data_IF_238067563297
#
_entry.id   IF_238067563297
#
_cell.length_a   1.000
_cell.length_b   1.000
_cell.length_c   1.000
_cell.angle_alpha   90.00
_cell.angle_beta   90.00
_cell.angle_gamma   90.00
#
_symmetry.space_group_name_H-M   'P 1'
#
loop_
_entity.id
_entity.type
_entity.pdbx_description
1 polymer ?
#
# COMPACT_ATOMS: atom_id res chain seq x y z
N UNK A 1 -10.83 20.57 2.02
CA UNK A 1 -9.24 19.45 2.07
C UNK A 1 -9.89 18.56 0.90
N UNK A 2 -8.77 19.28 -0.49
CA UNK A 2 -9.03 18.38 -1.63
C UNK A 2 -9.37 16.54 -1.60
N UNK A 3 -10.53 16.25 -1.58
CA UNK A 3 -10.99 14.75 -1.70
C UNK A 3 -9.98 13.96 -2.34
N UNK A 4 -9.07 14.38 -2.68
CA UNK A 4 -8.01 13.24 -3.74
C UNK A 4 -6.74 12.47 -2.73
N UNK A 5 -6.72 12.72 -1.67
CA UNK A 5 -5.37 12.14 -1.00
C UNK A 5 -5.62 10.92 -0.26
N UNK A 6 -5.25 9.93 -0.54
CA UNK A 6 -5.01 8.80 -0.15
C UNK A 6 -4.73 8.96 1.52
N UNK A 7 -5.27 8.47 2.58
CA UNK A 7 -5.39 8.24 4.09
C UNK A 7 -3.76 7.93 4.46
N UNK A 8 -3.03 7.18 3.82
CA UNK A 8 -1.98 6.42 4.56
C UNK A 8 -0.45 6.90 3.95
N UNK A 9 -0.99 8.11 2.43
CA UNK A 9 0.34 7.94 1.57
C UNK A 9 0.77 9.48 2.44
N UNK A 10 1.36 9.48 3.91
CA UNK A 10 2.09 10.81 4.37
C UNK A 10 3.27 10.77 3.70
N UNK A 11 3.92 10.37 3.03
CA UNK A 11 5.47 10.70 2.68
C UNK A 11 5.41 12.24 1.90
N UNK A 12 6.33 13.49 2.80
CA UNK A 12 6.27 14.43 2.32
C UNK A 12 5.01 15.68 3.12
N UNK A 13 3.91 15.01 3.69
CA UNK A 13 2.97 15.69 4.28
C UNK A 13 3.65 16.44 5.87
N UNK A 14 3.41 17.88 5.95
CA UNK A 14 3.81 18.25 7.16
C UNK A 14 2.28 18.37 8.14
N UNK A 15 2.91 18.71 9.61
CA UNK A 15 1.74 19.30 10.22
C UNK A 15 1.42 17.92 11.05
N UNK A 16 2.10 16.81 11.30
CA UNK A 16 2.26 15.97 12.19
C UNK A 16 2.39 16.03 13.93
N UNK A 17 3.29 17.06 14.09
CA UNK A 17 4.09 17.06 14.81
C UNK A 17 5.20 16.70 15.01
N UNK A 18 5.90 16.40 16.25
CA UNK A 18 6.80 15.85 16.77
C UNK A 18 6.69 14.17 17.02
N UNK A 19 7.55 13.46 16.72
CA UNK A 19 7.47 12.08 16.51
C UNK A 19 7.53 11.50 18.40
N UNK A 20 6.94 11.04 18.56
CA UNK A 20 6.86 10.30 19.80
C UNK A 20 8.29 9.38 20.11
N UNK A 21 8.82 8.93 20.70
CA UNK A 21 10.33 8.51 21.14
C UNK A 21 9.47 7.99 22.64
N UNK A 22 9.86 6.71 23.14
CA UNK A 22 9.60 5.79 24.20
C UNK A 22 11.04 4.52 23.69
N UNK A 23 11.76 4.92 24.32
CA UNK A 23 13.08 3.77 24.59
C UNK A 23 12.81 2.41 25.03
N UNK A 24 11.78 2.57 26.39
CA UNK A 24 11.27 1.43 26.38
C UNK A 24 9.75 0.98 26.49
N UNK A 25 9.47 1.15 24.92
CA UNK A 25 8.00 1.13 24.72
C UNK A 25 8.01 -0.48 24.91
N UNK A 26 6.29 -0.35 25.39
CA UNK A 26 6.01 -2.42 25.43
C UNK A 26 5.92 -2.43 24.14
N UNK A 27 5.91 -3.56 23.28
CA UNK A 27 5.65 -4.49 22.44
C UNK A 27 3.99 -4.37 22.17
N UNK A 28 3.34 -4.51 23.45
CA UNK A 28 1.61 -4.74 23.49
C UNK A 28 1.88 -3.43 24.79
N UNK A 29 0.58 -2.14 24.51
CA UNK A 29 0.45 -1.53 25.75
C UNK A 29 -0.87 -2.16 26.81
N UNK A 30 -1.68 -3.04 25.75
CA UNK A 30 -2.93 -3.11 26.26
C UNK A 30 -2.53 -4.83 25.78
N UNK A 31 -3.55 -6.15 26.32
CA UNK A 31 -3.65 -6.83 26.28
C UNK A 31 -4.60 -7.29 25.13
N UNK A 32 -5.38 -5.97 25.04
CA UNK A 32 -6.09 -6.35 23.69
C UNK A 32 -5.47 -6.28 22.59
N UNK A 33 -4.43 -5.51 22.29
CA UNK A 33 -3.40 -5.37 21.07
C UNK A 33 -2.88 -7.08 20.80
N UNK A 34 -2.64 -7.29 21.81
CA UNK A 34 -2.34 -9.09 22.11
C UNK A 34 -2.85 -10.19 21.38
N UNK A 35 -4.46 -9.42 21.77
CA UNK A 35 -5.72 -10.63 20.87
C UNK A 35 -6.16 -9.98 19.49
N UNK A 36 -5.83 -8.81 18.82
CA UNK A 36 -5.82 -8.53 17.55
C UNK A 36 -4.51 -8.92 16.61
N UNK A 37 -3.10 -8.77 17.33
CA UNK A 37 -2.31 -9.43 16.79
C UNK A 37 -2.80 -11.04 16.52
N UNK A 38 -2.99 -11.63 17.57
CA UNK A 38 -3.27 -13.03 17.33
C UNK A 38 -4.96 -13.05 16.30
N UNK A 39 -5.51 -12.01 16.12
CA UNK A 39 -6.76 -12.80 15.94
C UNK A 39 -6.45 -12.27 14.35
N UNK A 40 -5.56 -11.24 13.41
CA UNK A 40 -5.07 -11.16 12.37
C UNK A 40 -4.64 -12.95 11.50
N UNK A 41 -3.98 -13.21 12.29
CA UNK A 41 -3.94 -14.55 11.72
C UNK A 41 -4.63 -15.46 11.50
N UNK A 42 -5.96 -15.32 12.27
CA UNK A 42 -7.05 -16.11 11.91
C UNK A 42 -8.26 -15.37 10.53
N UNK A 43 -8.32 -14.33 10.68
CA UNK A 43 -9.10 -13.33 9.93
C UNK A 43 -8.51 -13.61 8.91
N UNK A 44 -6.84 -13.29 8.44
CA UNK A 44 -6.21 -12.65 7.25
C UNK A 44 -6.08 -14.72 6.43
N UNK A 45 -6.50 -15.89 7.27
CA UNK A 45 -6.60 -17.16 6.39
C UNK A 45 -8.01 -17.10 5.88
N UNK A 46 -8.66 -16.51 6.91
CA UNK A 46 -10.12 -16.91 5.70
C UNK A 46 -10.69 -15.52 5.16
N UNK A 47 -9.85 -14.78 4.93
CA UNK A 47 -10.41 -13.20 4.29
C UNK A 47 -8.76 -12.98 3.24
N UNK A 48 -8.61 -11.79 3.12
CA UNK A 48 -7.64 -11.11 2.09
C UNK A 48 -6.89 -12.23 1.84
N UNK A 49 -7.12 -13.30 0.32
CA UNK A 49 -6.85 -14.15 0.00
C UNK A 49 -5.83 -13.81 -0.92
N UNK A 50 -5.57 -12.68 -1.24
CA UNK A 50 -4.93 -11.97 -2.41
C UNK A 50 -3.29 -11.47 -1.84
N UNK A 51 -2.73 -11.05 -2.39
CA UNK A 51 -1.66 -10.45 -1.82
C UNK A 51 -2.06 -8.76 -1.91
N UNK A 52 -1.97 -7.83 -1.27
CA UNK A 52 -1.90 -6.96 -0.78
C UNK A 52 -3.86 -6.10 -0.46
N UNK A 53 -4.30 -6.78 -0.47
CA UNK A 53 -5.71 -6.60 0.31
C UNK A 53 -6.16 -6.20 1.12
N UNK A 54 -4.99 -7.12 2.51
CA UNK A 54 -5.12 -6.21 4.14
C UNK A 54 -4.87 -4.95 3.91
N UNK A 55 -3.59 -4.24 3.14
CA UNK A 55 -3.22 -3.01 2.90
C UNK A 55 -3.93 -2.16 1.86
N UNK A 56 -5.00 -2.85 1.14
CA UNK A 56 -6.00 -2.39 0.35
C UNK A 56 -7.09 -1.51 1.39
N UNK A 57 -7.70 -2.33 2.14
CA UNK A 57 -8.75 -2.36 3.12
C UNK A 57 -8.47 -1.35 4.40
N UNK A 58 -6.86 -1.46 4.52
CA UNK A 58 -6.16 -0.61 5.17
C UNK A 58 -6.27 0.97 4.88
N UNK A 59 -6.13 1.27 3.57
CA UNK A 59 -5.98 2.26 2.94
C UNK A 59 -7.30 3.26 2.33
N UNK A 60 -8.06 2.36 2.65
CA UNK A 60 -10.22 2.60 2.31
C UNK A 60 -10.50 3.02 3.48
N UNK A 61 -9.81 2.78 4.59
CA UNK A 61 -10.93 3.09 5.97
C UNK A 61 -10.78 4.97 6.10
N UNK A 62 -12.12 5.35 6.83
CA UNK A 62 -11.73 6.41 7.09
C UNK A 62 -10.75 7.10 7.78
N UNK A 63 -10.53 8.08 7.62
CA UNK A 63 -9.68 9.06 8.34
C UNK A 63 -9.77 8.93 9.80
N UNK A 64 -10.54 8.87 10.39
CA UNK A 64 -10.87 8.58 11.98
C UNK A 64 -10.60 7.18 12.14
N UNK A 65 -11.05 6.23 11.66
CA UNK A 65 -10.35 4.38 11.63
C UNK A 65 -8.85 4.01 11.27
N UNK A 66 -8.69 5.06 10.58
CA UNK A 66 -6.82 4.72 10.02
C UNK A 66 -5.93 5.93 11.09
N UNK A 67 -6.40 6.83 11.46
CA UNK A 67 -5.77 7.71 12.65
C UNK A 67 -6.15 7.30 14.21
N UNK A 68 -6.86 5.94 14.29
CA UNK A 68 -7.63 5.65 15.30
C UNK A 68 -6.78 6.02 16.75
N UNK A 69 -7.59 6.48 17.49
CA UNK A 69 -7.50 6.45 18.60
C UNK A 69 -7.02 5.82 19.76
N UNK A 70 -7.21 4.50 19.67
CA UNK A 70 -6.78 2.91 20.03
C UNK A 70 -5.36 2.65 19.39
N UNK A 71 -4.94 3.38 18.23
CA UNK A 71 -3.47 3.24 18.04
C UNK A 71 -3.41 2.10 16.74
N UNK A 72 -2.19 1.81 16.88
CA UNK A 72 -2.07 1.03 14.92
C UNK A 72 -2.35 -0.26 15.41
N UNK A 73 -2.84 -1.37 16.19
CA UNK A 73 -3.88 -2.36 16.89
C UNK A 73 -5.31 -2.27 16.09
N UNK A 74 -5.91 -0.59 16.86
CA UNK A 74 -6.81 -0.39 16.52
C UNK A 74 -7.37 0.12 15.46
N UNK A 75 -6.44 0.64 14.16
CA UNK A 75 -5.89 0.39 13.21
C UNK A 75 -6.39 -1.08 11.94
N UNK A 76 -5.84 -1.76 12.82
CA UNK A 76 -5.68 -3.59 12.30
C UNK A 76 -7.05 -4.08 12.75
N UNK A 77 -7.85 -3.97 13.74
CA UNK A 77 -8.85 -4.12 14.18
C UNK A 77 -9.93 -3.84 13.34
N UNK A 78 -10.32 -2.27 12.65
CA UNK A 78 -10.98 -1.92 11.57
C UNK A 78 -10.90 -2.52 10.28
N UNK A 79 -9.87 -2.55 10.26
CA UNK A 79 -9.13 -3.03 8.48
C UNK A 79 -10.04 -4.82 8.70
N UNK A 80 -9.81 -5.49 9.44
CA UNK A 80 -10.44 -6.95 9.34
C UNK A 80 -11.96 -6.74 9.99
N UNK A 81 -12.54 -5.94 10.93
CA UNK A 81 -14.07 -5.77 10.66
C UNK A 81 -14.61 -5.77 9.05
N UNK A 82 -13.59 -4.63 8.60
CA UNK A 82 -14.11 -4.16 7.05
C UNK A 82 -14.03 -5.77 6.10
N UNK A 83 -13.14 -6.21 6.38
CA UNK A 83 -12.39 -7.68 5.43
C UNK A 83 -13.70 -8.83 5.78
N UNK A 84 -14.06 -8.93 7.22
CA UNK A 84 -15.05 -9.69 7.59
C UNK A 84 -16.24 -9.49 6.82
N UNK A 85 -16.71 -8.23 6.94
CA UNK A 85 -18.23 -7.69 5.83
C UNK A 85 -18.13 -7.97 4.71
N UNK A 86 -16.87 -7.68 3.76
CA UNK A 86 -16.90 -7.82 2.81
C UNK A 86 -16.94 -9.70 2.24
N UNK A 87 -16.12 -10.43 2.69
CA UNK A 87 -16.13 -11.70 2.83
C UNK A 87 -17.20 -12.33 2.75
N UNK A 88 -18.14 -11.99 3.51
CA UNK A 88 -19.53 -12.23 4.37
C UNK A 88 -19.42 -12.78 5.12
N UNK A 89 -18.22 -13.00 6.59
CA UNK A 89 -18.00 -13.75 7.43
C UNK A 89 -18.97 -13.44 8.71
N UNK A 90 -19.42 -11.75 8.82
CA UNK A 90 -20.42 -11.21 9.11
C UNK A 90 -21.77 -10.18 8.64
N UNK A 91 -22.67 -10.24 9.14
CA UNK A 91 -23.35 -9.62 8.48
C UNK A 91 -23.20 -7.71 8.66
N UNK A 92 -23.50 -6.75 8.02
CA UNK A 92 -23.37 -5.37 8.30
C UNK A 92 -23.17 -5.16 9.20
N UNK A 93 -24.60 -5.15 9.93
CA UNK A 93 -24.63 -4.71 10.98
C UNK A 93 -24.48 -5.54 12.65
N UNK A 94 -24.18 -6.98 11.90
CA UNK A 94 -23.91 -7.50 13.21
C UNK A 94 -22.86 -7.08 14.35
N UNK A 95 -21.79 -6.77 13.86
CA UNK A 95 -20.91 -6.14 15.20
C UNK A 95 -21.50 -4.98 16.14
N UNK A 96 -22.07 -4.23 15.33
CA UNK A 96 -22.65 -2.89 16.19
C UNK A 96 -23.75 -3.50 16.98
N UNK A 97 -24.41 -4.65 16.31
CA UNK A 97 -25.70 -5.01 17.49
C UNK A 97 -24.94 -5.99 18.69
N UNK A 98 -24.00 -6.88 18.36
CA UNK A 98 -23.43 -7.35 19.12
C UNK A 98 -22.76 -6.58 20.51
N UNK A 99 -22.05 -4.99 20.34
CA UNK A 99 -21.57 -4.41 20.87
C UNK A 99 -22.48 -3.61 21.42
N UNK A 100 -23.74 -3.72 21.44
CA UNK A 100 -24.96 -2.52 21.47
C UNK A 100 -24.77 -0.96 21.35
N UNK A 101 -24.06 -0.76 19.66
CA UNK A 101 -23.93 0.84 19.77
C UNK A 101 -24.98 0.72 18.36
N UNK A 102 -24.97 1.83 17.81
CA UNK A 102 -26.27 2.21 17.32
C UNK A 102 -25.33 1.71 15.31
N UNK A 103 -26.36 1.13 15.09
CA UNK A 103 -26.11 0.40 13.94
C UNK A 103 -25.63 1.62 12.80
N UNK A 104 -24.57 1.30 11.83
CA UNK A 104 -24.28 2.21 10.84
C UNK A 104 -23.02 2.89 11.14
N UNK A 105 -22.03 2.83 12.87
CA UNK A 105 -21.15 2.79 13.03
C UNK A 105 -19.38 2.78 13.33
N UNK A 106 -19.64 1.44 12.76
CA UNK A 106 -18.74 0.23 12.61
C UNK A 106 -17.59 0.67 11.45
N UNK A 107 -16.08 0.50 11.50
CA UNK A 107 -15.49 0.48 10.26
C UNK A 107 -16.46 0.34 8.86
N UNK A 108 -16.92 -0.69 8.77
CA UNK A 108 -17.56 -1.48 8.05
C UNK A 108 -18.34 -0.29 6.93
N UNK A 109 -19.33 0.85 7.60
CA UNK A 109 -19.73 1.37 7.26
C UNK A 109 -19.58 2.79 6.54
N UNK A 110 -18.10 3.04 7.37
CA UNK A 110 -16.94 4.04 6.90
C UNK A 110 -16.25 3.56 5.76
N UNK A 111 -16.14 2.94 5.46
CA UNK A 111 -14.70 2.60 4.77
C UNK A 111 -15.21 3.02 3.41
N UNK A 112 -14.17 3.36 2.54
CA UNK A 112 -14.44 3.69 0.86
C UNK A 112 -15.07 2.25 0.30
N UNK A 113 -15.53 2.42 -0.70
CA UNK A 113 -15.96 1.00 -1.94
C UNK A 113 -14.25 0.74 -2.30
N UNK A 114 -14.16 -0.66 -2.97
CA UNK A 114 -13.23 -1.05 -3.54
C UNK A 114 -13.42 0.10 -5.26
N UNK A 115 -12.23 0.44 -5.20
CA UNK A 115 -11.68 1.47 -6.89
C UNK A 115 -11.82 -0.02 -7.72
N UNK A 116 -13.03 0.76 -8.76
CA UNK A 116 -13.08 -0.39 -9.93
C UNK A 116 -11.19 0.16 -10.63
N UNK A 117 -10.67 -1.14 -11.45
CA UNK A 117 -9.43 -1.20 -11.85
C UNK A 117 -10.16 -1.34 -13.04
N UNK A 118 -10.08 -0.34 -14.18
CA UNK A 118 -9.75 -1.02 -15.87
C UNK A 118 -8.29 -1.69 -15.79
N UNK A 119 -8.85 -3.59 -16.35
CA UNK A 119 -7.93 -3.76 -16.99
C UNK A 119 -6.49 -3.65 -17.83
N UNK A 120 -7.33 -2.77 -18.67
CA UNK A 120 -6.51 -2.59 -19.82
C UNK A 120 -5.63 -1.23 -19.49
N UNK A 121 -5.80 -0.71 -18.28
CA UNK A 121 -4.62 0.37 -17.88
C UNK A 121 -3.81 -0.56 -17.45
N UNK A 122 -3.38 -1.61 -16.77
CA UNK A 122 -2.61 -2.72 -16.39
C UNK A 122 -1.33 -3.12 -16.92
N UNK A 123 -0.21 -3.39 -17.07
CA UNK A 123 0.71 -3.97 -18.08
C UNK A 123 -0.06 -5.35 -18.20
N UNK A 124 0.44 -5.87 -19.30
CA UNK A 124 0.15 -7.32 -19.75
C UNK A 124 0.24 -7.91 -18.66
N UNK A 125 -0.33 -9.44 -18.48
CA UNK A 125 -0.40 -10.58 -17.80
C UNK A 125 0.97 -11.33 -17.79
N UNK A 126 2.21 -11.85 -16.93
CA UNK A 126 3.04 -12.89 -17.12
C UNK A 126 2.63 -14.13 -16.87
N UNK A 127 2.87 -15.10 -17.17
CA UNK A 127 2.63 -16.12 -16.97
C UNK A 127 4.35 -16.66 -16.43
N UNK A 128 3.84 -16.98 -15.13
CA UNK A 128 5.41 -17.88 -14.27
C UNK A 128 5.20 -19.26 -13.73
N UNK A 129 5.80 -19.77 -13.10
CA UNK A 129 5.98 -20.93 -12.48
C UNK A 129 5.32 -20.64 -11.42
N UNK A 130 3.92 -21.39 -10.65
CA UNK A 130 4.09 -21.41 -9.01
C UNK A 130 5.21 -21.49 -8.79
N UNK A 131 5.39 -20.79 -7.26
CA UNK A 131 6.12 -20.68 -6.58
C UNK A 131 5.88 -22.03 -5.02
N UNK A 132 6.69 -22.68 -4.91
CA UNK A 132 6.23 -24.27 -3.43
C UNK A 132 5.81 -23.47 -2.33
N UNK A 133 6.20 -22.02 -1.90
CA UNK A 133 5.79 -21.87 -1.18
C UNK A 133 5.27 -20.24 -0.87
N UNK A 134 5.04 -19.88 0.48
CA UNK A 134 4.03 -18.26 0.08
C UNK A 134 4.84 -17.16 0.17
N UNK A 135 4.61 -16.44 -1.36
CA UNK A 135 5.56 -15.82 -1.88
C UNK A 135 5.32 -14.89 -2.66
N UNK A 136 5.38 -13.48 -2.78
CA UNK A 136 5.13 -12.30 -3.56
C UNK A 136 6.16 -12.75 -5.13
N UNK A 137 7.47 -13.67 -4.77
CA UNK A 137 8.59 -13.25 -5.46
C UNK A 137 7.96 -13.71 -7.06
N UNK A 138 8.31 -13.86 -8.18
CA UNK A 138 8.14 -14.46 -9.54
C UNK A 138 9.54 -14.65 -10.17
N UNK A 139 9.49 -15.61 -11.05
CA UNK A 139 10.80 -15.95 -11.74
C UNK A 139 9.93 -15.47 -13.21
N UNK A 140 10.83 -14.39 -13.97
CA UNK A 140 10.88 -13.77 -15.07
C UNK A 140 12.08 -14.72 -15.78
N UNK A 141 11.87 -14.95 -17.12
CA UNK A 141 12.66 -15.46 -18.19
C UNK A 141 13.49 -13.44 -18.51
N UNK A 142 12.75 -12.59 -18.76
CA UNK A 142 12.93 -11.68 -19.44
C UNK A 142 13.33 -11.01 -18.19
N UNK A 143 14.49 -9.96 -18.72
CA UNK A 143 15.23 -8.92 -17.67
C UNK A 143 14.28 -8.31 -17.68
N UNK A 144 14.60 -7.38 -16.52
CA UNK A 144 13.98 -5.95 -16.45
C UNK A 144 14.21 -4.54 -17.58
N UNK A 145 13.46 -4.24 -18.19
CA UNK A 145 13.47 -3.40 -19.35
C UNK A 145 14.26 -2.21 -19.16
N UNK A 146 14.66 -2.01 -17.48
CA UNK A 146 16.13 -1.06 -16.87
C UNK A 146 17.32 -1.45 -16.52
N UNK A 147 18.23 -0.52 -16.32
CA UNK A 147 19.47 -0.92 -16.44
C UNK A 147 19.79 -0.06 -14.41
N UNK A 148 20.95 -0.20 -14.12
CA UNK A 148 21.63 0.55 -13.09
C UNK A 148 22.23 1.83 -13.71
N UNK A 149 21.64 2.97 -13.22
CA UNK A 149 22.01 4.26 -13.90
C UNK A 149 21.13 4.98 -15.08
N UNK A 150 20.27 4.05 -15.35
CA UNK A 150 19.30 4.63 -16.13
C UNK A 150 18.03 6.03 -15.20
N UNK A 151 17.76 6.97 -15.91
CA UNK A 151 16.84 8.13 -15.60
C UNK A 151 15.83 7.68 -15.79
N UNK A 152 14.78 7.72 -15.30
CA UNK A 152 13.35 7.60 -15.35
C UNK A 152 12.40 9.09 -14.13
N UNK A 153 11.32 8.24 -14.70
CA UNK A 153 10.53 8.81 -14.11
C UNK A 153 9.03 8.43 -13.38
N UNK A 154 9.13 8.63 -12.54
CA UNK A 154 7.41 7.81 -11.99
C UNK A 154 6.43 8.32 -12.74
N UNK A 155 5.61 7.96 -13.81
CA UNK A 155 4.39 8.78 -14.14
C UNK A 155 3.12 8.54 -13.84
N UNK A 156 2.79 7.31 -13.09
CA UNK A 156 2.13 6.79 -12.12
C UNK A 156 1.06 6.40 -12.70
N UNK A 157 0.14 6.24 -12.00
CA UNK A 157 -1.44 5.38 -12.24
C UNK A 157 -2.27 6.53 -11.18
N UNK A 158 -3.28 6.94 -11.87
CA UNK A 158 -4.33 7.84 -11.76
C UNK A 158 -5.38 7.32 -11.01
N UNK A 159 -5.29 6.33 -11.11
CA UNK A 159 -6.49 5.50 -10.09
C UNK A 159 -6.78 5.38 -8.69
N UNK A 160 -7.74 5.26 -8.27
CA UNK A 160 -8.01 5.31 -6.69
C UNK A 160 -7.62 4.09 -6.01
N UNK A 161 -7.24 2.86 -7.24
CA UNK A 161 -7.23 1.47 -6.58
C UNK A 161 -5.82 1.43 -6.06
N UNK A 162 -5.31 -0.43 -4.88
CA UNK A 162 -4.24 -0.39 -4.67
C UNK A 162 -3.05 0.16 -5.12
N UNK A 163 -2.12 0.75 -4.79
CA UNK A 163 -0.95 0.89 -5.47
C UNK A 163 0.26 0.85 -4.86
N UNK A 164 1.69 0.88 -4.91
CA UNK A 164 2.95 0.81 -4.20
C UNK A 164 3.45 2.66 -4.36
N UNK A 165 3.26 3.32 -5.31
CA UNK A 165 3.69 4.25 -5.61
C UNK A 165 3.20 5.60 -5.14
N UNK A 166 4.24 5.96 -3.91
CA UNK A 166 4.26 7.58 -3.03
C UNK A 166 3.83 8.32 -4.08
N UNK A 167 2.74 9.64 -3.82
CA UNK A 167 2.42 10.45 -4.22
C UNK A 167 3.83 11.22 -4.05
N UNK A 168 4.75 11.39 -3.41
CA UNK A 168 5.92 12.42 -3.35
C UNK A 168 6.99 12.00 -4.55
N UNK A 169 6.76 11.12 -5.15
CA UNK A 169 7.82 10.77 -6.24
C UNK A 169 7.02 10.93 -7.82
N UNK A 170 6.13 11.41 -7.58
CA UNK A 170 5.66 11.33 -8.91
C UNK A 170 6.20 12.50 -10.04
N UNK A 171 6.26 12.23 -11.25
CA UNK A 171 6.98 13.28 -11.85
C UNK A 171 8.10 14.02 -12.00
N UNK A 172 8.96 13.14 -10.90
CA UNK A 172 10.41 13.80 -10.09
C UNK A 172 10.90 12.59 -10.82
N UNK A 173 12.26 13.36 -11.23
CA UNK A 173 13.47 12.39 -12.57
C UNK A 173 14.61 11.53 -11.11
N UNK A 174 14.17 10.35 -11.19
CA UNK A 174 15.08 9.90 -9.85
C UNK A 174 16.31 8.97 -11.08
N UNK A 175 17.36 8.16 -10.54
CA UNK A 175 18.20 7.42 -11.06
C UNK A 175 18.13 6.36 -10.21
N UNK A 176 17.76 5.19 -11.38
CA UNK A 176 17.78 3.72 -10.91
C UNK A 176 19.38 3.35 -10.31
N UNK A 177 19.14 2.77 -9.00
CA UNK A 177 20.62 2.21 -8.60
C UNK A 177 20.27 1.19 -8.12
N UNK A 178 19.31 0.16 -8.24
CA UNK A 178 19.08 -1.09 -7.80
C UNK A 178 17.68 -1.68 -8.39
N UNK A 179 18.32 -3.16 -8.87
CA UNK A 179 16.94 -3.78 -9.79
C UNK A 179 17.00 -5.31 -8.94
N UNK A 180 15.73 -5.17 -8.26
CA UNK A 180 15.23 -6.41 -7.66
C UNK A 180 14.68 -7.67 -8.32
N UNK A 181 14.24 -9.25 -8.01
CA UNK A 181 13.37 -9.74 -9.00
C UNK A 181 11.97 -9.69 -8.67
N UNK A 182 11.89 -9.88 -9.83
CA UNK A 182 10.27 -9.81 -9.68
C UNK A 182 9.33 -10.13 -8.47
N UNK A 183 8.16 -9.48 -8.94
CA UNK A 183 7.13 -9.62 -7.59
C UNK A 183 6.08 -9.69 -8.20
N UNK A 184 4.58 -10.20 -8.16
CA UNK A 184 3.46 -9.80 -8.19
C UNK A 184 2.88 -8.47 -8.05
N UNK A 185 1.90 -7.95 -8.78
CA UNK A 185 1.86 -6.37 -9.01
C UNK A 185 1.05 -6.11 -8.33
N UNK A 186 0.66 -5.05 -7.49
CA UNK A 186 0.03 -4.99 -6.00
C UNK A 186 -1.25 -3.97 -6.68
N UNK A 187 -1.02 -3.36 -8.13
CA UNK A 187 -1.93 -2.93 -8.32
C UNK A 187 -3.43 -3.83 -9.43
N UNK A 188 -2.95 -4.87 -9.93
CA UNK A 188 -3.57 -6.33 -10.04
C UNK A 188 -3.86 -7.23 -8.98
N UNK A 189 -3.09 -7.46 -7.59
CA UNK A 189 -3.50 -8.76 -7.26
C UNK A 189 -4.66 -8.26 -5.96
N UNK A 190 -4.47 -7.08 -5.94
CA UNK A 190 -5.41 -6.58 -4.45
C UNK A 190 -6.97 -6.29 -5.45
N UNK A 191 -6.48 -6.43 -6.57
CA UNK A 191 -8.17 -6.33 -7.22
C UNK A 191 -9.03 -7.48 -8.26
N UNK A 192 -7.99 -8.47 -7.55
CA UNK A 192 -7.86 -9.47 -8.54
C UNK A 192 -8.40 -9.91 -9.91
N UNK A 193 -7.27 -9.36 -10.19
CA UNK A 193 -6.88 -8.84 -11.75
C UNK A 193 -5.46 -9.66 -12.74
N UNK A 194 -4.99 -10.76 -11.59
CA UNK A 194 -4.46 -11.49 -12.42
C UNK A 194 -2.80 -11.02 -11.11
N UNK A 195 -1.64 -11.54 -11.49
CA UNK A 195 -0.31 -11.94 -10.64
C UNK A 195 0.38 -10.08 -11.36
N UNK A 196 0.94 -10.33 -12.71
CA UNK A 196 1.25 -9.52 -13.50
C UNK A 196 2.50 -9.44 -13.51
N UNK A 197 3.16 -9.94 -12.78
CA UNK A 197 4.50 -10.10 -12.23
C UNK A 197 5.84 -9.09 -13.19
N UNK A 198 6.33 -8.21 -12.34
CA UNK A 198 7.11 -7.03 -12.82
C UNK A 198 8.25 -6.90 -12.18
N UNK A 199 9.62 -6.67 -12.10
CA UNK A 199 10.91 -6.69 -11.60
C UNK A 199 10.63 -5.22 -10.83
N UNK A 200 11.28 -5.49 -9.18
CA UNK A 200 11.11 -3.83 -8.50
C UNK A 200 12.36 -3.13 -8.86
N UNK A 201 12.52 -1.87 -8.96
CA UNK A 201 13.48 -1.15 -9.02
C UNK A 201 13.45 -0.28 -8.01
N UNK A 202 14.64 0.19 -7.33
CA UNK A 202 15.18 0.64 -6.37
C UNK A 202 15.00 2.24 -7.26
N UNK A 203 14.56 3.57 -6.88
CA UNK A 203 14.74 4.56 -7.72
C UNK A 203 15.40 5.59 -6.40
N UNK A 204 16.89 6.44 -6.99
CA UNK A 204 17.47 7.25 -6.17
C UNK A 204 17.07 8.78 -6.18
N UNK A 205 16.36 9.70 -5.56
CA UNK A 205 16.06 10.82 -5.40
C UNK A 205 16.59 12.06 -4.95
N UNK A 206 17.04 12.95 -4.98
CA UNK A 206 18.05 13.51 -4.18
C UNK A 206 16.83 14.35 -3.70
N UNK A 207 17.13 14.70 -2.09
CA UNK A 207 15.77 15.48 -1.30
C UNK A 207 15.64 17.01 -1.87
N UNK A 208 16.52 17.63 -2.50
CA UNK A 208 16.17 18.60 -2.60
C UNK A 208 15.15 18.95 -4.21
N UNK A 209 15.45 17.89 -4.86
CA UNK A 209 14.74 17.58 -6.31
C UNK A 209 13.18 16.99 -5.94
N UNK A 210 12.78 16.47 -4.27
CA UNK A 210 11.66 16.37 -4.16
C UNK A 210 11.23 17.23 -3.41
N UNK A 211 11.76 18.73 -2.61
CA UNK A 211 11.13 19.15 -1.61
C UNK A 211 11.79 20.52 -1.78
N UNK A 212 12.85 20.63 -3.07
CA UNK A 212 13.71 21.94 -3.09
C UNK A 212 14.17 22.24 -2.22
N UNK A 213 14.58 23.65 -2.49
CA UNK A 213 16.19 23.98 -2.32
C UNK A 213 17.04 24.35 -0.53
N UNK A 214 15.23 24.16 0.09
CA UNK A 214 15.71 24.00 1.58
C UNK A 214 15.78 22.82 2.10
N UNK A 215 15.94 21.70 1.24
CA UNK A 215 15.98 20.13 1.75
C UNK A 215 17.61 20.24 2.07
N UNK A 216 17.81 19.31 2.65
CA UNK A 216 18.93 19.04 3.56
C UNK A 216 20.08 18.61 2.43
N UNK A 217 21.30 18.99 2.45
CA UNK A 217 22.37 18.98 1.37
C UNK A 217 22.95 17.26 1.79
N UNK A 218 23.06 17.05 0.21
CA UNK A 218 23.51 15.30 0.15
C UNK A 218 22.52 13.96 0.73
N UNK A 219 21.21 14.32 1.03
CA UNK A 219 20.23 13.61 1.24
C UNK A 219 20.09 12.75 -0.25
N UNK A 220 19.41 11.32 -0.05
CA UNK A 220 19.04 10.53 -0.88
C UNK A 220 18.05 9.42 -0.34
N UNK A 221 16.58 10.11 -1.44
CA UNK A 221 15.27 9.01 -0.76
C UNK A 221 15.64 7.94 -2.00
N UNK A 222 15.65 6.63 -1.46
CA UNK A 222 15.58 5.58 -2.26
C UNK A 222 14.28 4.76 -2.25
N UNK A 223 13.47 5.03 -3.52
CA UNK A 223 11.78 4.70 -3.37
C UNK A 223 12.04 2.80 -4.29
N UNK A 224 11.29 1.95 -3.87
CA UNK A 224 11.37 0.85 -4.64
C UNK A 224 9.86 0.78 -5.28
N UNK A 225 9.88 0.74 -6.57
CA UNK A 225 8.59 1.02 -7.68
C UNK A 225 9.16 0.34 -8.38
N UNK A 226 7.81 -0.54 -9.00
CA UNK A 226 7.31 -1.22 -10.29
C UNK A 226 7.78 -0.81 -11.73
N UNK A 227 7.84 -1.49 -12.59
CA UNK A 227 8.47 -1.27 -13.43
C UNK A 227 7.31 -0.34 -14.45
N UNK A 228 6.09 -0.71 -14.38
CA UNK A 228 5.33 -0.32 -14.77
C UNK A 228 5.11 1.40 -14.55
N UNK A 229 5.81 1.68 -13.57
CA UNK A 229 5.70 3.11 -12.52
C UNK A 229 6.61 3.80 -13.23
N UNK A 230 7.57 3.77 -14.32
CA UNK A 230 8.67 4.38 -14.71
C UNK A 230 8.31 4.61 -16.18
N UNK A 231 9.01 5.31 -16.75
CA UNK A 231 8.85 5.79 -18.18
C UNK A 231 10.58 6.49 -18.45
N UNK A 232 10.85 5.95 -18.82
CA UNK A 232 12.67 6.51 -19.52
C UNK A 232 12.61 7.99 -19.69
N UNK A 233 13.78 9.06 -18.80
CA UNK A 233 14.04 10.02 -19.43
C UNK A 233 13.52 10.67 -21.11
N UNK A 234 14.30 9.74 -21.66
CA UNK A 234 13.66 10.25 -23.65
C UNK A 234 12.59 9.50 -24.29
N UNK A 235 12.05 9.16 -23.61
CA UNK A 235 10.34 8.69 -23.62
C UNK A 235 9.50 10.07 -23.47
N UNK A 236 9.72 10.49 -22.91
CA UNK A 236 8.96 12.12 -22.43
C UNK A 236 9.08 13.08 -22.77
N UNK A 237 10.23 12.92 -23.91
CA UNK A 237 10.41 14.22 -24.90
C UNK A 237 9.94 14.46 -26.26
#
# INVERSE_FOLDING_TARGET
MNSAHRVHDIGGVEGWGAVPYEPDEEVFHYDWERRVFGLMFQVLSETAKRPGEFRHALERLAPEDYFCSDGYYGRWRAAMEVLLDEYGHVAKDELDDLLGVERGTGPGHRVAGVAEVDPQNLPPDRLTPKPNHRTVRRELEEASQFEVGDRVIAVGNNGMGHTRLPEYVRNILGTVVKLHPAEVLPDSTAHNLGERPQHVVCVAYRAKDLWGQDAEEDVVINVDLYENYLAMETELS
#
